data_IF_257968658954
#
_entry.id   IF_257968658954
#
_cell.length_a   1.000
_cell.length_b   1.000
_cell.length_c   1.000
_cell.angle_alpha   90.00
_cell.angle_beta   90.00
_cell.angle_gamma   90.00
#
_symmetry.space_group_name_H-M   'P 1'
#
loop_
_entity.id
_entity.type
_entity.pdbx_description
1 polymer ?
#
# COMPACT_ATOMS: atom_id res chain seq x y z
N UNK A 1 8.12 -10.14 -15.25
CA UNK A 1 7.69 -9.21 -14.34
C UNK A 1 6.93 -9.88 -12.75
N UNK A 2 7.89 -9.63 -12.14
CA UNK A 2 7.18 -10.47 -11.20
C UNK A 2 6.50 -9.76 -9.30
N UNK A 3 6.54 -8.57 -9.62
CA UNK A 3 5.85 -7.53 -8.47
C UNK A 3 4.53 -7.49 -9.26
N UNK A 4 3.56 -7.68 -8.43
CA UNK A 4 2.19 -7.41 -8.85
C UNK A 4 1.03 -6.54 -7.70
N UNK A 5 0.57 -5.53 -8.20
CA UNK A 5 -0.50 -5.15 -7.17
C UNK A 5 -1.28 -3.83 -8.35
N UNK A 6 -2.42 -4.36 -7.91
CA UNK A 6 -3.86 -3.48 -8.51
C UNK A 6 -4.69 -3.21 -7.30
N UNK A 7 -4.68 -2.10 -7.44
CA UNK A 7 -5.61 -1.65 -6.36
C UNK A 7 -7.41 -2.27 -6.40
N UNK A 8 -7.66 -2.39 -7.54
CA UNK A 8 -8.81 -3.45 -7.90
C UNK A 8 -9.50 -4.79 -7.62
N UNK A 9 -8.08 -5.50 -7.76
CA UNK A 9 -8.15 -6.38 -7.27
C UNK A 9 -7.95 -7.09 -5.32
N UNK A 10 -9.07 -7.12 -4.82
CA UNK A 10 -9.41 -7.66 -3.55
C UNK A 10 -8.03 -8.74 -2.96
N UNK A 11 -7.66 -9.43 -3.77
CA UNK A 11 -5.85 -10.09 -3.63
C UNK A 11 -5.26 -9.12 -2.95
N UNK A 12 -4.97 -8.01 -3.38
CA UNK A 12 -3.95 -6.99 -3.17
C UNK A 12 -4.05 -5.90 -2.65
N UNK A 13 -5.63 -5.44 -2.41
CA UNK A 13 -6.09 -4.35 -1.64
C UNK A 13 -7.67 -5.09 -1.13
N UNK A 14 -7.72 -4.98 -0.06
CA UNK A 14 -9.04 -5.43 0.86
C UNK A 14 -9.16 -4.24 1.72
N UNK A 15 -10.36 -3.81 1.60
CA UNK A 15 -11.68 -3.80 0.66
C UNK A 15 -10.78 -2.88 -0.35
N UNK A 16 -11.33 -3.27 -1.55
CA UNK A 16 -10.95 -2.37 -2.62
C UNK A 16 -11.99 -0.99 -2.48
N UNK A 17 -11.62 -0.43 -3.17
CA UNK A 17 -12.10 1.00 -3.85
C UNK A 17 -12.04 2.23 -2.22
N UNK A 18 -12.72 3.03 -2.53
CA UNK A 18 -13.18 3.62 -1.29
C UNK A 18 -13.54 2.87 0.19
N UNK A 19 -13.34 3.85 0.87
CA UNK A 19 -13.87 2.91 2.36
C UNK A 19 -14.17 3.76 3.40
N UNK A 20 -14.91 3.47 4.31
CA UNK A 20 -15.33 4.21 5.73
C UNK A 20 -13.92 4.57 6.89
N UNK A 21 -14.26 5.56 7.59
CA UNK A 21 -13.76 6.05 8.06
C UNK A 21 -13.10 5.26 9.24
N UNK A 22 -12.03 4.62 9.78
CA UNK A 22 -11.88 3.72 10.64
C UNK A 22 -11.44 2.43 10.38
N UNK A 23 -12.25 1.96 8.87
CA UNK A 23 -11.77 0.65 8.30
C UNK A 23 -10.31 0.22 8.14
N UNK A 24 -10.10 -0.73 8.38
CA UNK A 24 -8.67 -1.67 8.19
C UNK A 24 -8.69 -2.17 7.00
N UNK A 25 -7.59 -1.54 6.20
CA UNK A 25 -7.53 -2.02 4.81
C UNK A 25 -6.07 -2.69 4.52
N UNK A 26 -6.24 -4.04 4.32
CA UNK A 26 -4.50 -5.02 3.70
C UNK A 26 -4.61 -4.70 2.62
N UNK A 27 -3.27 -4.32 2.38
CA UNK A 27 -2.48 -4.28 1.05
C UNK A 27 -1.43 -5.38 1.17
N UNK A 28 -1.54 -6.18 -0.25
CA UNK A 28 -0.69 -7.08 -0.55
C UNK A 28 -0.11 -7.08 -1.59
N UNK A 29 1.29 -6.85 -1.84
CA UNK A 29 2.03 -7.09 -3.36
C UNK A 29 2.57 -8.70 -3.50
N UNK A 30 2.16 -8.87 -4.86
CA UNK A 30 2.38 -10.85 -5.17
C UNK A 30 4.11 -10.18 -5.88
N UNK A 31 5.11 -11.12 -4.97
CA UNK A 31 7.06 -10.58 -5.72
C UNK A 31 7.10 -12.03 -5.61
N UNK A 32 7.46 -12.26 -7.36
CA UNK A 32 8.32 -13.97 -7.32
C UNK A 32 9.73 -13.88 -6.63
N UNK A 33 10.70 -15.39 -6.22
CA UNK A 33 11.49 -15.18 -5.25
C UNK A 33 12.42 -14.69 -6.27
N UNK A 34 12.25 -14.09 -7.62
CA UNK A 34 13.92 -13.68 -8.68
C UNK A 34 13.76 -12.32 -8.35
N UNK A 35 12.52 -11.80 -7.75
CA UNK A 35 13.19 -9.90 -7.68
C UNK A 35 13.95 -10.01 -6.31
N UNK A 36 14.18 -11.23 -5.35
CA UNK A 36 14.97 -10.90 -4.61
C UNK A 36 14.40 -10.09 -3.31
N UNK A 37 13.69 -9.50 -3.04
CA UNK A 37 12.73 -8.45 -1.97
C UNK A 37 13.38 -9.37 -0.80
N UNK A 38 14.20 -8.17 0.17
CA UNK A 38 14.16 -8.41 1.22
C UNK A 38 13.52 -7.58 2.74
N UNK A 39 12.90 -6.24 2.18
CA UNK A 39 12.39 -5.27 3.02
C UNK A 39 11.62 -4.91 2.12
N UNK A 40 10.32 -4.24 2.54
CA UNK A 40 9.51 -3.42 1.98
C UNK A 40 8.51 -2.22 2.80
N UNK A 41 7.78 -1.39 2.37
CA UNK A 41 7.64 -0.21 3.08
C UNK A 41 6.21 0.41 2.03
N UNK A 42 4.87 0.88 3.16
CA UNK A 42 3.93 1.07 2.15
C UNK A 42 4.32 2.70 2.72
N UNK A 43 4.23 3.45 1.48
CA UNK A 43 4.25 5.16 2.06
C UNK A 43 3.05 6.16 1.95
N UNK A 44 2.40 6.23 2.88
CA UNK A 44 1.02 7.03 2.85
C UNK A 44 1.03 8.68 3.10
N UNK A 45 0.35 9.48 2.63
CA UNK A 45 0.11 10.51 2.76
C UNK A 45 -1.28 10.79 2.83
N UNK A 46 -1.40 11.83 4.10
CA UNK A 46 -3.16 12.59 4.17
C UNK A 46 -3.42 13.60 4.33
N UNK A 47 -4.07 14.14 2.49
CA UNK A 47 -4.17 15.74 1.60
C UNK A 47 -4.70 16.63 2.75
N UNK A 48 -5.46 16.15 3.40
CA UNK A 48 -6.18 17.11 4.47
C UNK A 48 -5.59 17.41 5.98
N UNK A 49 -5.39 16.09 6.24
CA UNK A 49 -4.63 16.06 7.65
C UNK A 49 -2.66 16.36 7.11
N UNK A 50 -2.36 16.12 6.68
CA UNK A 50 -1.15 16.76 5.93
C UNK A 50 -0.15 16.04 6.61
N UNK A 51 -0.34 14.42 7.36
CA UNK A 51 -0.11 13.77 7.77
C UNK A 51 1.17 12.80 6.75
N UNK A 52 2.43 11.99 7.19
CA UNK A 52 2.94 11.16 6.21
C UNK A 52 3.15 10.20 7.32
N UNK A 53 2.84 8.85 6.53
CA UNK A 53 2.75 7.77 7.58
C UNK A 53 3.96 6.72 6.26
N UNK A 54 4.56 5.98 7.41
CA UNK A 54 5.40 4.65 6.99
C UNK A 54 5.49 3.44 7.19
N UNK A 55 5.02 2.39 6.83
CA UNK A 55 3.83 1.16 7.42
C UNK A 55 5.32 0.08 6.76
N UNK A 56 6.10 -0.67 7.66
CA UNK A 56 6.52 -1.88 7.02
C UNK A 56 5.76 -2.68 6.56
N UNK A 57 6.34 -3.46 5.60
CA UNK A 57 5.45 -4.52 4.90
C UNK A 57 6.15 -5.89 5.47
N UNK A 58 5.37 -7.02 5.78
CA UNK A 58 5.67 -8.29 6.11
C UNK A 58 5.92 -9.67 5.26
N UNK A 59 6.55 -10.08 5.35
CA UNK A 59 6.68 -11.05 4.06
C UNK A 59 5.67 -12.05 4.46
N UNK A 60 4.97 -13.02 3.96
CA UNK A 60 4.30 -14.15 3.97
C UNK A 60 3.73 -14.71 2.86
N UNK A 61 4.25 -15.83 2.51
CA UNK A 61 3.98 -16.59 1.50
C UNK A 61 4.11 -16.39 0.08
N UNK A 62 4.85 -15.66 -0.32
CA UNK A 62 5.32 -15.04 -1.82
C UNK A 62 4.69 -13.93 -1.84
N UNK A 63 4.03 -12.67 -0.83
CA UNK A 63 3.71 -11.64 -0.82
C UNK A 63 4.05 -10.81 0.58
N UNK A 64 3.87 -9.73 0.21
CA UNK A 64 4.46 -8.85 1.01
C UNK A 64 3.14 -7.94 1.48
N UNK A 65 3.14 -7.51 2.65
CA UNK A 65 1.66 -7.71 3.41
C UNK A 65 1.65 -6.47 4.53
N UNK A 66 0.69 -5.96 4.24
CA UNK A 66 0.50 -4.58 6.06
C UNK A 66 -1.43 -4.33 6.00
N UNK A 67 -0.98 -3.75 6.77
CA UNK A 67 -2.24 -3.32 7.15
C UNK A 67 -2.40 -2.40 7.92
N UNK A 68 -3.66 -1.41 7.42
CA UNK A 68 -3.78 0.22 7.51
C UNK A 68 -4.46 0.41 8.50
N UNK A 69 -5.45 0.95 8.94
CA UNK A 69 -6.29 1.82 9.70
C UNK A 69 -6.69 2.99 9.06
N UNK A 70 -7.62 3.40 8.56
CA UNK A 70 -8.46 4.59 7.79
C UNK A 70 -7.92 5.79 8.99
N UNK A 71 -8.12 6.80 8.42
CA UNK A 71 -8.13 7.58 9.91
C UNK A 71 -9.86 7.91 10.10
N UNK A 72 -9.92 8.39 11.15
CA UNK A 72 -11.36 8.57 11.57
C UNK A 72 -12.14 9.65 11.16
N UNK A 73 -11.31 10.81 10.43
CA UNK A 73 -12.16 12.27 9.61
C UNK A 73 -11.58 11.35 8.17
N UNK A 74 -12.91 12.32 7.23
CA UNK A 74 -12.87 12.05 5.60
C UNK A 74 -11.68 12.84 5.27
N UNK A 75 -10.93 11.90 4.68
CA UNK A 75 -9.11 12.17 3.93
C UNK A 75 -9.33 11.83 2.81
N UNK A 76 -8.28 12.27 1.77
CA UNK A 76 -7.64 11.74 0.33
C UNK A 76 -6.36 11.23 0.64
N UNK A 77 -6.43 9.83 0.71
CA UNK A 77 -4.65 9.29 1.25
C UNK A 77 -4.19 9.00 -0.22
N UNK A 78 -2.63 9.00 -0.40
CA UNK A 78 -2.01 8.99 -1.45
C UNK A 78 -0.77 8.08 -0.83
N UNK A 79 -1.08 6.87 -1.66
CA UNK A 79 0.09 5.76 -1.32
C UNK A 79 0.41 5.50 -2.72
N UNK A 80 1.98 4.83 -1.92
CA UNK A 80 2.99 3.87 -3.04
C UNK A 80 3.75 3.08 -2.27
N UNK A 81 4.44 1.88 -2.94
CA UNK A 81 5.56 1.18 -2.01
C UNK A 81 6.86 1.23 -2.98
N UNK A 82 7.64 1.20 -1.62
CA UNK A 82 9.06 1.44 -1.98
C UNK A 82 9.90 -0.37 -1.70
N UNK A 83 10.21 -0.90 -2.10
CA UNK A 83 11.16 -2.11 -1.70
C UNK A 83 12.23 -2.65 -1.82
N UNK A 84 13.12 -3.16 -0.91
CA UNK A 84 14.80 -3.40 -1.04
C UNK A 84 14.88 -4.57 -1.69
N UNK A 85 15.69 -4.86 -2.59
CA UNK A 85 16.45 -6.18 -2.71
C UNK A 85 17.57 -6.55 -2.13
N UNK A 86 17.68 -7.56 -1.65
CA UNK A 86 19.29 -8.22 -1.20
C UNK A 86 20.44 -7.69 -1.33
N UNK A 87 20.78 -7.12 -2.38
CA UNK A 87 21.77 -6.10 -2.82
C UNK A 87 21.84 -5.14 -2.63
N UNK A 88 20.77 -4.59 -1.73
CA UNK A 88 20.27 -3.01 -1.49
C UNK A 88 19.77 -1.93 -2.71
N UNK A 89 19.49 -1.94 -3.43
CA UNK A 89 18.62 -1.99 -4.61
C UNK A 89 17.33 -1.61 -4.00
N UNK A 90 16.78 -0.24 -4.39
CA UNK A 90 15.10 0.33 -4.31
C UNK A 90 14.50 0.11 -5.43
N UNK A 91 13.08 -0.33 -5.19
CA UNK A 91 12.74 -0.41 -6.50
C UNK A 91 11.02 0.48 -5.84
N UNK A 92 10.88 1.46 -6.52
CA UNK A 92 9.29 2.00 -6.68
C UNK A 92 8.03 1.82 -7.17
N UNK A 93 7.18 1.32 -6.73
CA UNK A 93 5.90 0.55 -6.94
C UNK A 93 5.14 1.49 -6.73
N UNK A 94 4.95 2.37 -8.30
CA UNK A 94 3.84 3.37 -8.41
C UNK A 94 2.65 3.36 -9.36
N UNK A 95 1.63 3.61 -9.40
CA UNK A 95 0.87 3.69 -10.31
C UNK A 95 1.25 4.99 -11.79
N UNK A 96 1.52 4.30 -12.98
CA UNK A 96 2.02 5.02 -14.03
C UNK A 96 2.96 6.63 -13.35
N UNK A 97 4.04 6.24 -12.54
CA UNK A 97 4.75 7.23 -11.97
C UNK A 97 4.04 8.03 -11.21
N UNK A 98 2.96 7.87 -10.46
CA UNK A 98 2.62 8.61 -9.33
C UNK A 98 1.68 7.62 -8.34
N UNK A 99 1.16 8.30 -7.32
CA UNK A 99 0.69 7.53 -6.57
C UNK A 99 -0.91 6.74 -6.40
N UNK A 100 -0.72 5.66 -5.35
CA UNK A 100 -2.43 5.49 -6.16
C UNK A 100 -3.32 6.37 -4.84
N UNK A 101 -4.82 6.46 -5.00
CA UNK A 101 -5.24 6.69 -4.29
C UNK A 101 -6.51 6.25 -3.86
N UNK A 102 -6.70 6.56 -1.95
CA UNK A 102 -7.51 6.13 -1.31
C UNK A 102 -8.49 7.23 -0.61
N UNK A 103 -9.96 7.02 -0.73
CA UNK A 103 -10.67 8.08 -0.88
C UNK A 103 -10.97 7.33 0.72
N UNK A 104 -11.03 8.02 1.77
CA UNK A 104 -11.87 7.89 2.83
C UNK A 104 -13.05 8.70 3.09
N UNK A 105 -14.12 8.28 3.81
CA UNK A 105 -15.20 8.97 3.83
C UNK A 105 -16.31 8.68 4.76
N UNK A 106 -17.00 9.35 5.19
CA UNK A 106 -17.93 9.03 6.39
C UNK A 106 -19.42 9.17 6.09
N UNK A 107 -19.89 7.70 7.11
CA UNK A 107 -21.21 7.52 6.79
C UNK A 107 -22.16 8.31 7.36
N UNK A 108 -22.95 9.28 6.94
CA UNK A 108 -24.17 10.04 7.42
C UNK A 108 -25.47 9.72 7.51
#
# INVERSE_FOLDING_TARGET
MSIYFDSKDQQCKNPFGAVLCGTEVSFSLLCSREEDICAGVLRLRAEFAGLNRTVPLTPSGGAWRCTVTAPEEPDLLWYDFTLTRGSGETVSLTRNGGPWQLTVYEDT
#
